data_IF_183573260683
#
_entry.id   IF_183573260683
#
_cell.length_a   1.000
_cell.length_b   1.000
_cell.length_c   1.000
_cell.angle_alpha   90.00
_cell.angle_beta   90.00
_cell.angle_gamma   90.00
#
_symmetry.space_group_name_H-M   'P 1'
#
loop_
_entity.id
_entity.type
_entity.pdbx_description
1 polymer ?
#
# COMPACT_ATOMS: atom_id res chain seq x y z
N UNK A 1 -3.49 21.01 13.37
CA UNK A 1 -3.15 19.22 14.39
C UNK A 1 -1.87 20.18 15.39
N UNK A 2 -2.28 21.06 16.32
CA UNK A 2 -1.48 21.88 17.01
C UNK A 2 -0.94 20.40 17.96
N UNK A 3 0.21 20.48 18.48
CA UNK A 3 0.76 19.41 19.93
C UNK A 3 -0.02 19.88 20.97
N UNK A 4 -1.04 18.97 20.37
CA UNK A 4 -1.77 18.72 21.91
C UNK A 4 -1.86 16.98 22.26
N UNK A 5 -0.93 17.04 23.50
CA UNK A 5 -0.68 15.74 23.77
C UNK A 5 -1.92 14.33 24.09
N UNK A 6 -3.00 15.43 24.63
CA UNK A 6 -4.92 14.82 24.54
C UNK A 6 -5.22 14.29 23.70
N UNK A 7 -4.63 14.74 22.35
CA UNK A 7 -5.80 14.38 21.26
C UNK A 7 -5.27 12.70 20.61
N UNK A 8 -4.08 12.57 21.15
CA UNK A 8 -4.07 11.24 20.66
C UNK A 8 -4.47 9.94 22.02
N UNK A 9 -5.11 10.48 23.32
CA UNK A 9 -5.45 9.74 23.74
C UNK A 9 -7.22 8.89 23.59
N UNK A 10 -7.88 10.39 22.62
CA UNK A 10 -8.89 9.85 21.94
C UNK A 10 -9.18 8.25 20.78
N UNK A 11 -7.54 8.46 20.17
CA UNK A 11 -7.36 7.96 19.55
C UNK A 11 -6.99 6.18 19.74
N UNK A 12 -6.77 6.31 21.28
CA UNK A 12 -6.12 4.97 21.66
C UNK A 12 -5.16 5.06 21.89
N UNK A 13 -4.03 6.08 21.99
CA UNK A 13 -2.80 5.64 21.54
C UNK A 13 -2.08 6.73 22.90
N UNK A 14 -1.01 6.06 23.53
CA UNK A 14 -0.21 6.50 24.79
C UNK A 14 -0.15 7.81 25.21
N UNK A 15 -0.81 8.54 25.82
CA UNK A 15 -0.74 9.22 26.41
C UNK A 15 1.49 10.04 26.13
N UNK A 16 1.15 11.33 25.36
CA UNK A 16 2.88 11.34 25.60
C UNK A 16 3.37 10.76 24.27
N UNK A 17 2.76 10.10 23.45
CA UNK A 17 3.52 9.78 22.26
C UNK A 17 4.08 11.24 21.56
N UNK A 18 5.41 10.89 20.59
CA UNK A 18 5.92 11.99 20.11
C UNK A 18 4.63 12.68 18.84
N UNK A 19 4.60 13.57 18.15
CA UNK A 19 4.09 13.75 16.83
C UNK A 19 4.04 12.69 15.74
N UNK A 20 5.59 12.31 15.51
CA UNK A 20 5.66 11.40 14.86
C UNK A 20 5.08 9.77 14.91
N UNK A 21 5.75 9.69 16.16
CA UNK A 21 4.73 8.23 16.24
C UNK A 21 3.48 8.22 16.55
N UNK A 22 2.44 9.34 16.76
CA UNK A 22 1.08 9.58 16.56
C UNK A 22 0.57 9.45 15.44
N UNK A 23 1.04 9.92 14.42
CA UNK A 23 1.24 10.31 12.90
C UNK A 23 1.22 9.21 12.64
N UNK A 24 1.98 7.93 13.23
CA UNK A 24 2.87 6.99 12.51
C UNK A 24 1.68 5.61 12.89
N UNK A 25 0.72 5.96 14.26
CA UNK A 25 -0.22 4.95 14.68
C UNK A 25 -1.13 5.37 14.22
N UNK A 26 -1.87 6.25 13.99
CA UNK A 26 -2.80 6.96 13.39
C UNK A 26 -2.52 6.60 12.38
N UNK A 27 -2.01 6.36 10.59
CA UNK A 27 -1.78 5.90 9.55
C UNK A 27 -1.57 4.34 9.85
N UNK A 28 -0.85 3.71 10.17
CA UNK A 28 -1.15 2.40 10.26
C UNK A 28 -2.34 1.82 10.89
N UNK A 29 -3.29 1.93 11.60
CA UNK A 29 -4.80 1.95 12.54
C UNK A 29 -5.60 2.24 10.80
N UNK A 30 -5.57 3.57 10.68
CA UNK A 30 -5.71 3.59 9.09
C UNK A 30 -5.80 2.30 8.19
N UNK A 31 -4.64 2.13 7.66
CA UNK A 31 -4.55 1.15 6.79
C UNK A 31 -4.92 -0.40 7.19
N UNK A 32 -4.55 -0.63 8.35
CA UNK A 32 -5.61 -1.66 9.43
C UNK A 32 -6.98 -2.00 9.03
N UNK A 33 -7.52 -1.12 8.93
CA UNK A 33 -9.09 -0.73 9.06
C UNK A 33 -9.68 -1.08 7.69
N UNK A 34 -8.95 -0.29 6.19
CA UNK A 34 -9.06 -0.78 5.58
C UNK A 34 -8.68 -1.89 4.43
N UNK A 35 -7.56 -2.61 4.83
CA UNK A 35 -7.77 -3.95 4.79
C UNK A 35 -8.85 -5.11 5.59
N UNK A 36 -9.04 -4.25 6.87
CA UNK A 36 -10.39 -5.18 7.49
C UNK A 36 -11.23 -5.24 6.94
N UNK A 37 -11.86 -4.03 6.10
CA UNK A 37 -13.00 -3.51 5.53
C UNK A 37 -12.93 -4.73 3.92
N UNK A 38 -11.66 -4.87 3.46
CA UNK A 38 -11.38 -6.03 2.16
C UNK A 38 -11.68 -7.23 2.44
N UNK A 39 -10.93 -7.62 3.69
CA UNK A 39 -11.02 -8.91 4.30
C UNK A 39 -12.30 -9.56 4.76
N UNK A 40 -13.00 -8.92 5.60
CA UNK A 40 -14.49 -8.93 5.51
C UNK A 40 -15.69 -9.15 4.35
N UNK A 41 -15.78 -8.21 3.75
CA UNK A 41 -16.87 -7.67 2.43
C UNK A 41 -16.07 -8.14 1.04
N UNK A 42 -14.97 -8.21 0.94
CA UNK A 42 -14.82 -9.08 -0.13
C UNK A 42 -15.07 -10.46 -0.37
N UNK A 43 -16.07 -10.87 -1.27
CA UNK A 43 -16.47 -12.25 -1.66
C UNK A 43 -15.76 -13.22 -1.43
N UNK A 44 -14.34 -12.74 -2.24
CA UNK A 44 -13.35 -13.49 -2.94
C UNK A 44 -12.67 -14.11 -1.74
N UNK A 45 -12.61 -13.09 -0.92
CA UNK A 45 -11.05 -13.49 0.30
C UNK A 45 -12.15 -14.87 1.47
N UNK A 46 -11.82 -15.61 1.84
CA UNK A 46 -11.96 -16.96 2.57
C UNK A 46 -10.67 -17.15 3.36
N UNK A 47 -10.63 -17.95 4.35
CA UNK A 47 -11.62 -17.96 5.79
C UNK A 47 -11.57 -15.91 6.14
N UNK A 48 -12.90 -15.99 6.80
CA UNK A 48 -13.11 -14.38 7.24
C UNK A 48 -12.22 -14.19 8.33
N UNK A 49 -11.37 -12.75 8.57
CA UNK A 49 -10.74 -12.71 9.33
C UNK A 49 -11.73 -12.08 11.07
N UNK A 50 -11.44 -13.27 12.05
CA UNK A 50 -12.08 -12.84 13.21
C UNK A 50 -11.65 -11.53 14.18
N UNK A 51 -12.23 -11.22 14.95
CA UNK A 51 -11.84 -10.24 15.87
C UNK A 51 -10.37 -10.34 17.00
N UNK A 52 -10.62 -11.97 17.13
CA UNK A 52 -9.51 -12.03 17.97
C UNK A 52 -8.31 -12.03 16.87
N UNK A 53 -8.50 -12.59 15.74
CA UNK A 53 -7.06 -12.46 14.60
C UNK A 53 -6.84 -10.83 14.13
N UNK A 54 -7.91 -9.92 13.96
CA UNK A 54 -7.57 -8.88 14.06
C UNK A 54 -7.01 -8.07 14.84
N UNK A 55 -7.04 -8.66 16.11
CA UNK A 55 -6.67 -7.95 17.58
C UNK A 55 -5.06 -7.89 17.61
N UNK A 56 -5.10 -9.77 17.44
CA UNK A 56 -3.51 -9.95 17.28
C UNK A 56 -2.70 -9.55 16.14
N UNK A 57 -3.81 -9.17 15.29
CA UNK A 57 -2.60 -8.96 13.56
C UNK A 57 -2.41 -7.25 14.00
N UNK A 58 -3.08 -5.97 14.88
CA UNK A 58 -2.10 -5.13 14.96
C UNK A 58 -1.63 -5.09 15.62
N UNK A 59 -1.88 -6.01 16.85
CA UNK A 59 -0.73 -5.85 18.13
C UNK A 59 0.88 -6.16 17.48
N UNK A 60 0.97 -7.39 16.41
CA UNK A 60 2.18 -7.52 15.90
C UNK A 60 2.69 -6.39 14.95
N UNK A 61 1.90 -4.88 15.06
CA UNK A 61 2.28 -3.50 14.58
C UNK A 61 2.68 -2.77 15.94
N UNK A 62 4.30 -2.54 15.64
CA UNK A 62 5.14 -1.92 16.77
C UNK A 62 4.06 -0.50 17.10
N UNK A 63 3.89 0.12 16.17
CA UNK A 63 2.62 1.13 16.78
C UNK A 63 1.80 1.07 17.35
N UNK A 64 1.13 0.03 16.80
CA UNK A 64 -0.73 0.05 17.60
C UNK A 64 -0.60 -1.36 18.62
N UNK A 65 1.03 -2.08 18.82
CA UNK A 65 0.98 -3.06 20.16
C UNK A 65 0.54 -2.74 21.39
N UNK A 66 0.43 -1.07 21.78
CA UNK A 66 -0.19 -0.78 22.84
C UNK A 66 -1.63 -0.20 23.42
N UNK A 67 -2.60 -0.92 21.73
CA UNK A 67 -3.82 -0.41 21.73
C UNK A 67 -4.52 -1.07 22.97
N UNK A 68 -5.45 -0.69 23.01
CA UNK A 68 -6.80 -1.47 24.14
C UNK A 68 -7.25 -2.48 23.20
N UNK A 69 -7.27 -3.87 23.27
CA UNK A 69 -8.00 -4.52 22.60
C UNK A 69 -9.18 -4.75 22.13
N UNK A 70 -10.07 -4.11 23.36
CA UNK A 70 -11.33 -3.69 23.25
C UNK A 70 -11.59 -2.80 22.22
N UNK A 71 -11.38 -1.59 22.50
CA UNK A 71 -11.12 -0.44 21.10
C UNK A 71 -10.49 -1.19 20.03
N UNK A 72 -9.92 -2.14 19.18
CA UNK A 72 -9.42 -3.08 18.42
C UNK A 72 -10.80 -3.69 18.09
N UNK A 73 -11.49 -4.85 18.75
CA UNK A 73 -12.86 -5.41 18.33
C UNK A 73 -14.05 -4.35 18.46
N UNK A 74 -14.19 -3.39 18.89
CA UNK A 74 -14.93 -2.20 18.48
C UNK A 74 -15.05 -2.10 17.19
N UNK A 75 -13.26 -1.92 16.78
CA UNK A 75 -13.62 -1.30 15.22
C UNK A 75 -13.92 -2.37 14.57
N UNK A 76 -13.49 -3.70 14.85
CA UNK A 76 -13.97 -4.55 13.88
C UNK A 76 -15.59 -5.16 13.76
N UNK A 77 -15.62 -4.75 14.71
CA UNK A 77 -17.39 -5.39 15.12
C UNK A 77 -18.47 -3.74 14.35
N UNK A 78 -17.72 -2.61 13.94
CA UNK A 78 -18.40 -1.66 13.12
C UNK A 78 -18.16 -1.79 12.02
N UNK A 79 -17.30 -2.17 11.40
CA UNK A 79 -16.78 -2.52 9.63
C UNK A 79 -17.64 -3.63 9.45
N UNK A 80 -17.72 -4.54 10.69
CA UNK A 80 -18.13 -6.19 9.74
C UNK A 80 -19.57 -5.46 10.23
N UNK A 81 -20.08 -4.54 10.48
CA UNK A 81 -21.45 -4.23 10.34
C UNK A 81 -22.15 -3.23 9.17
N UNK A 82 -20.93 -2.31 8.92
CA UNK A 82 -21.08 -1.26 7.78
C UNK A 82 -19.94 -1.72 7.57
N UNK A 83 -20.16 -1.59 5.96
CA UNK A 83 -19.01 -1.26 4.97
C UNK A 83 -18.76 -0.31 5.09
N UNK A 84 -17.15 0.30 4.81
CA UNK A 84 -16.79 1.40 3.83
C UNK A 84 -17.46 2.24 3.40
N UNK A 85 -18.46 3.12 2.70
CA UNK A 85 -19.06 3.92 1.58
C UNK A 85 -18.08 4.47 1.45
N UNK A 86 -17.87 4.19 -0.36
CA UNK A 86 -16.93 5.28 -1.04
C UNK A 86 -17.86 5.81 -2.03
N UNK A 87 -17.97 6.90 -1.79
CA UNK A 87 -19.13 7.83 -2.43
C UNK A 87 -17.93 8.12 -3.93
N UNK A 88 -18.92 7.44 -5.23
CA UNK A 88 -18.18 7.87 -6.46
C UNK A 88 -17.92 9.04 -7.13
N UNK A 89 -16.76 9.72 -6.61
CA UNK A 89 -16.36 11.43 -6.77
C UNK A 89 -16.36 11.42 -8.15
N UNK A 90 -17.70 12.04 -8.69
CA UNK A 90 -17.34 12.25 -10.63
C UNK A 90 -16.51 12.72 -11.43
N UNK A 91 -15.26 13.72 -10.05
CA UNK A 91 -14.41 14.14 -10.04
C UNK A 91 -13.02 13.58 -9.50
N UNK A 92 -12.50 12.32 -10.35
CA UNK A 92 -11.69 11.43 -9.79
C UNK A 92 -10.12 12.44 -9.86
N UNK A 93 -9.81 12.05 -8.67
CA UNK A 93 -8.22 12.66 -8.34
C UNK A 93 -7.43 11.47 -9.07
N UNK A 94 -7.00 12.14 -10.91
CA UNK A 94 -6.36 11.34 -11.73
C UNK A 94 -4.88 10.94 -11.76
N UNK A 95 -4.89 11.13 -10.38
CA UNK A 95 -3.27 9.87 -9.48
C UNK A 95 -3.58 8.80 -9.62
N UNK A 96 -3.95 8.10 -9.45
CA UNK A 96 -4.42 6.54 -9.95
C UNK A 96 -4.65 6.14 -10.99
N UNK A 97 -3.63 6.10 -12.27
CA UNK A 97 -3.57 5.72 -13.15
C UNK A 97 -4.05 3.99 -13.37
N UNK A 98 -5.56 3.89 -13.31
CA UNK A 98 -5.82 2.62 -14.02
C UNK A 98 -6.35 2.96 -15.48
N UNK A 99 -5.30 2.19 -16.28
CA UNK A 99 -5.30 2.53 -17.48
C UNK A 99 -6.11 1.22 -18.03
N UNK A 100 -7.81 1.17 -17.61
CA UNK A 100 -9.05 0.58 -18.57
C UNK A 100 -9.65 1.35 -18.82
N UNK A 101 -10.36 2.31 -19.63
CA UNK A 101 -11.25 3.08 -20.04
C UNK A 101 -12.86 2.59 -19.85
N UNK A 102 -13.70 3.29 -19.61
CA UNK A 102 -15.26 3.22 -18.48
C UNK A 102 -16.14 2.40 -19.20
N UNK A 103 -15.64 1.43 -20.02
CA UNK A 103 -16.97 0.53 -20.70
C UNK A 103 -16.70 -0.82 -19.91
N UNK A 104 -16.03 -1.12 -19.17
CA UNK A 104 -15.70 -2.55 -18.59
C UNK A 104 -16.20 -2.48 -17.42
N UNK A 105 -17.46 -1.55 -16.67
CA UNK A 105 -17.91 -1.57 -15.26
C UNK A 105 -18.80 -3.27 -15.22
N UNK A 106 -19.07 -3.68 -16.29
CA UNK A 106 -19.85 -5.10 -16.25
C UNK A 106 -19.22 -5.85 -16.65
N UNK A 107 -18.06 -6.21 -16.37
CA UNK A 107 -17.23 -8.05 -16.22
C UNK A 107 -17.25 -8.66 -14.34
N UNK A 108 -17.32 -9.69 -14.43
CA UNK A 108 -17.50 -10.39 -12.93
C UNK A 108 -15.94 -10.17 -12.57
N UNK A 109 -15.79 -9.83 -11.17
CA UNK A 109 -14.14 -9.54 -10.94
C UNK A 109 -13.78 -11.53 -10.77
N UNK A 110 -13.12 -11.60 -11.75
CA UNK A 110 -12.45 -12.66 -11.67
C UNK A 110 -11.22 -12.74 -12.13
N UNK A 111 -10.61 -13.31 -11.22
CA UNK A 111 -9.22 -13.91 -11.05
C UNK A 111 -7.98 -12.72 -11.03
N UNK A 112 -7.31 -12.91 -9.62
CA UNK A 112 -6.08 -11.78 -9.25
C UNK A 112 -5.33 -12.94 -9.92
N UNK A 113 -4.20 -12.04 -10.52
CA UNK A 113 -2.87 -12.77 -11.59
C UNK A 113 -2.24 -14.21 -10.54
N UNK A 114 -2.48 -13.72 -9.08
CA UNK A 114 -1.67 -14.77 -8.14
C UNK A 114 -2.23 -15.81 -8.06
N UNK A 115 -3.50 -16.24 -9.10
CA UNK A 115 -4.36 -17.45 -8.34
C UNK A 115 -3.64 -18.64 -9.60
N UNK A 116 -2.61 -19.22 -9.70
CA UNK A 116 -2.01 -20.36 -10.02
C UNK A 116 -2.00 -20.46 -11.58
N UNK A 117 -0.14 -21.62 -12.05
CA UNK A 117 -0.13 -21.59 -13.12
C UNK A 117 -0.49 -22.55 -13.93
N UNK A 118 -1.50 -22.60 -14.62
CA UNK A 118 -1.96 -23.29 -15.50
C UNK A 118 -2.54 -22.63 -16.92
N UNK A 119 -2.48 -21.50 -17.16
CA UNK A 119 -3.09 -20.63 -18.38
C UNK A 119 -2.23 -20.89 -20.09
N UNK A 120 -1.10 -21.06 -19.79
CA UNK A 120 -0.01 -21.63 -20.96
C UNK A 120 -0.51 -22.47 -22.00
N UNK A 121 -1.82 -23.06 -21.84
CA UNK A 121 -1.78 -24.60 -22.91
C UNK A 121 -3.01 -24.30 -23.76
N UNK A 122 -3.89 -22.77 -23.30
CA UNK A 122 -4.80 -22.99 -23.64
C UNK A 122 -5.02 -21.64 -25.39
N UNK A 123 -3.85 -21.11 -25.48
CA UNK A 123 -3.70 -19.93 -26.56
C UNK A 123 -3.41 -20.19 -28.24
N UNK A 124 -3.29 -21.97 -27.61
CA UNK A 124 -2.67 -22.32 -29.51
C UNK A 124 -3.96 -22.97 -30.16
N UNK A 125 -4.74 -23.03 -29.66
CA UNK A 125 -6.57 -24.10 -30.56
C UNK A 125 -7.06 -22.97 -31.30
N UNK A 126 -6.86 -21.37 -31.01
CA UNK A 126 -8.06 -20.15 -31.25
C UNK A 126 -7.65 -20.01 -33.10
N UNK A 127 -6.68 -20.72 -33.66
CA UNK A 127 -6.17 -19.73 -35.05
C UNK A 127 -6.67 -20.50 -36.30
N UNK A 128 -7.43 -21.86 -36.33
CA UNK A 128 -7.85 -22.39 -37.21
C UNK A 128 -9.34 -21.67 -38.33
N UNK A 129 -9.79 -20.17 -37.92
CA UNK A 129 -10.95 -20.28 -38.98
C UNK A 129 -11.00 -18.64 -39.39
N UNK A 130 -11.30 -18.29 -40.11
CA UNK A 130 -11.91 -17.24 -40.70
C UNK A 130 -10.91 -15.84 -40.40
N UNK A 131 -10.80 -15.15 -41.33
CA UNK A 131 -9.94 -13.76 -41.36
C UNK A 131 -11.02 -12.54 -41.37
N UNK A 132 -9.79 -11.62 -40.61
CA UNK A 132 -10.59 -10.29 -40.90
C UNK A 132 -9.19 -9.53 -41.24
N UNK A 133 -9.32 -8.61 -41.91
CA UNK A 133 -8.39 -7.81 -42.60
C UNK A 133 -7.40 -6.75 -41.37
N UNK A 134 -6.25 -6.98 -41.41
CA UNK A 134 -5.12 -5.94 -40.66
C UNK A 134 -5.06 -4.71 -41.29
N UNK A 135 -5.54 -3.56 -40.30
CA UNK A 135 -5.55 -2.51 -40.39
C UNK A 135 -4.10 -2.48 -40.14
N UNK A 136 -3.08 -1.46 -40.64
CA UNK A 136 -2.10 -1.28 -40.17
C UNK A 136 -2.25 -0.22 -38.97
N UNK A 137 -1.28 -0.45 -37.69
CA UNK A 137 -1.59 0.87 -37.23
C UNK A 137 -0.93 2.04 -37.88
N UNK A 138 -1.72 2.67 -36.74
CA UNK A 138 -1.61 4.30 -37.19
C UNK A 138 -0.33 4.59 -36.40
N UNK A 139 0.78 5.40 -37.04
CA UNK A 139 1.59 6.02 -35.81
C UNK A 139 0.99 7.34 -35.42
N UNK A 140 0.74 7.01 -34.16
CA UNK A 140 0.25 8.44 -33.26
C UNK A 140 1.60 8.82 -33.27
N UNK A 141 1.55 10.23 -33.12
CA UNK A 141 2.75 11.30 -32.84
C UNK A 141 3.07 11.13 -30.97
N UNK A 142 4.66 11.40 -30.79
CA UNK A 142 5.09 11.63 -29.80
C UNK A 142 4.37 12.42 -29.06
N UNK A 143 3.61 11.72 -28.29
CA UNK A 143 2.95 12.56 -26.81
C UNK A 143 4.35 13.15 -26.33
N UNK A 144 4.39 14.51 -26.06
CA UNK A 144 5.47 15.59 -25.87
C UNK A 144 4.97 14.82 -23.70
N UNK A 145 5.59 14.24 -23.18
CA UNK A 145 6.25 13.45 -21.83
C UNK A 145 6.40 15.18 -21.19
N UNK A 146 5.14 15.56 -20.57
CA UNK A 146 5.46 16.86 -20.08
C UNK A 146 6.13 16.15 -18.07
N UNK A 147 7.49 16.20 -17.86
CA UNK A 147 8.16 16.23 -16.98
C UNK A 147 7.34 17.39 -16.12
N UNK A 148 7.20 16.70 -15.03
CA UNK A 148 6.58 17.80 -13.18
C UNK A 148 8.34 17.70 -12.98
N UNK A 149 8.81 18.93 -13.05
CA UNK A 149 9.85 19.59 -12.31
C UNK A 149 9.61 19.38 -11.33
N UNK A 150 8.32 19.76 -10.13
CA UNK A 150 8.68 19.50 -9.01
C UNK A 150 8.79 17.96 -8.40
N UNK A 151 8.07 16.99 -9.03
CA UNK A 151 8.45 15.40 -8.79
C UNK A 151 9.72 15.14 -9.00
N UNK A 152 10.79 15.83 -10.40
CA UNK A 152 12.26 15.39 -9.93
C UNK A 152 12.98 15.98 -9.45
N UNK A 153 12.85 17.19 -8.64
CA UNK A 153 13.37 18.12 -7.75
C UNK A 153 13.47 17.35 -5.99
N UNK A 154 11.96 16.50 -5.86
CA UNK A 154 12.04 15.96 -4.40
C UNK A 154 12.57 14.92 -4.97
N UNK A 155 12.76 14.25 -5.71
CA UNK A 155 13.19 13.05 -6.41
C UNK A 155 14.99 12.77 -6.08
N UNK A 156 15.74 13.81 -6.33
CA UNK A 156 16.56 14.25 -6.51
C UNK A 156 17.56 15.00 -5.02
N UNK A 157 16.42 15.46 -4.95
CA UNK A 157 16.77 15.67 -2.88
C UNK A 157 16.41 14.41 -2.42
N UNK A 158 15.97 13.31 -2.51
CA UNK A 158 15.74 12.06 -1.51
C UNK A 158 17.08 11.23 -1.89
N UNK A 159 17.06 10.86 -3.38
CA UNK A 159 18.42 10.22 -3.77
C UNK A 159 19.87 10.88 -3.12
N UNK A 160 19.76 12.37 -2.92
CA UNK A 160 21.19 12.73 -2.32
C UNK A 160 20.83 12.56 -0.80
N UNK A 161 19.77 12.25 0.21
CA UNK A 161 19.74 11.72 1.15
C UNK A 161 19.83 10.69 1.55
N UNK A 162 19.39 9.87 0.71
CA UNK A 162 19.27 8.34 0.53
C UNK A 162 21.08 7.81 0.56
N UNK A 163 21.96 8.74 -0.39
CA UNK A 163 23.52 8.31 -0.59
C UNK A 163 23.91 9.04 0.12
N UNK A 164 23.84 9.79 1.19
CA UNK A 164 24.84 10.52 2.41
C UNK A 164 24.57 9.60 3.46
N UNK A 165 23.06 8.92 3.68
CA UNK A 165 22.91 7.88 4.40
C UNK A 165 23.68 6.11 4.01
N UNK A 166 23.81 6.36 2.73
CA UNK A 166 24.74 5.37 2.42
C UNK A 166 26.60 5.34 2.53
N UNK A 167 26.41 6.58 2.39
CA UNK A 167 27.79 6.89 2.53
C UNK A 167 28.89 6.76 4.27
N UNK A 168 27.60 7.50 5.01
CA UNK A 168 28.29 7.58 6.55
C UNK A 168 27.74 5.53 6.99
N UNK A 169 27.00 5.02 6.34
CA UNK A 169 26.97 3.31 6.88
C UNK A 169 28.54 2.50 6.37
N UNK A 170 28.44 3.01 4.77
CA UNK A 170 30.12 2.77 4.50
C UNK A 170 31.49 2.90 5.32
N UNK A 171 31.18 4.42 5.98
CA UNK A 171 32.42 5.00 6.66
C UNK A 171 32.29 4.47 8.23
N UNK A 172 31.01 4.09 8.84
CA UNK A 172 31.19 3.19 9.87
C UNK A 172 31.46 1.67 10.11
N UNK A 173 31.60 0.75 8.88
CA UNK A 173 31.68 -0.06 8.54
C UNK A 173 33.28 -0.37 9.16
N UNK A 174 33.64 1.34 8.00
CA UNK A 174 35.05 0.96 7.85
C UNK A 174 36.15 1.14 9.14
N UNK A 175 35.41 1.86 9.92
CA UNK A 175 35.93 2.44 11.35
C UNK A 175 36.27 1.17 12.13
N UNK A 176 35.01 0.31 12.01
CA UNK A 176 34.41 -1.04 12.94
C UNK A 176 35.51 -2.05 12.35
N UNK A 177 35.42 -2.03 10.66
CA UNK A 177 36.63 -3.26 10.62
C UNK A 177 38.43 -2.46 10.71
N UNK A 178 38.72 -1.77 10.36
CA UNK A 178 39.96 -1.03 11.11
C UNK A 178 40.29 -1.19 12.85
N UNK A 179 39.23 -0.87 13.80
CA UNK A 179 39.23 -1.46 15.03
C UNK A 179 39.35 -3.01 15.45
N UNK A 180 39.10 -3.74 14.08
CA UNK A 180 39.12 -5.28 15.19
C UNK A 180 40.48 -6.07 14.10
N UNK A 181 40.69 -5.30 13.18
CA UNK A 181 42.18 -5.30 12.53
C UNK A 181 43.28 -5.16 13.52
N UNK A 182 43.04 -4.05 14.38
CA UNK A 182 44.03 -3.55 15.84
C UNK A 182 44.44 -4.13 16.42
N UNK A 183 43.25 -4.77 17.21
CA UNK A 183 42.89 -5.90 17.89
C UNK A 183 43.33 -7.32 18.12
N UNK A 184 43.64 -7.75 16.65
CA UNK A 184 43.97 -9.02 16.22
C UNK A 184 45.23 -9.34 15.58
N UNK A 185 46.24 -8.23 15.67
CA UNK A 185 47.37 -7.61 15.96
C UNK A 185 48.23 -7.82 17.13
#
# INVERSE_FOLDING_TARGET
LDDNPECWCNVGLRAGASRLEGRGAVYSLTYSIIMLNTDLHNPVVYPKMTAEQYVASCHRCLTLREMPAEQLTQIHQAISRSPLQITPVPSAVSTIVRSTGDAEIESHAQLSIYAAPHHLAAAAALNANGGARLHAPTSLPPRAIKVDWRVLYYNLIDMGRAARAAAWRALALDEHARKWAMVMA
#
